data_IF_917847338375
#
_entry.id   IF_917847338375
#
_cell.length_a   1.000
_cell.length_b   1.000
_cell.length_c   1.000
_cell.angle_alpha   90.00
_cell.angle_beta   90.00
_cell.angle_gamma   90.00
#
_symmetry.space_group_name_H-M   'P 1'
#
loop_
_entity.id
_entity.type
_entity.pdbx_description
1 polymer ?
#
# COMPACT_ATOMS: atom_id res chain seq x y z
N UNK A 1 -10.75 18.35 43.59
CA UNK A 1 -11.73 18.58 42.38
C UNK A 1 -12.94 17.16 42.73
N UNK A 2 -14.38 17.19 42.38
CA UNK A 2 -14.78 16.01 42.08
C UNK A 2 -14.59 16.27 40.80
N UNK A 3 -14.72 14.70 39.95
CA UNK A 3 -13.98 14.26 38.57
C UNK A 3 -15.39 14.64 37.72
N UNK A 4 -15.19 15.73 36.52
CA UNK A 4 -15.70 16.13 35.62
C UNK A 4 -16.91 14.83 34.95
N UNK A 5 -18.37 14.92 34.80
CA UNK A 5 -18.80 14.12 34.07
C UNK A 5 -18.14 13.36 32.86
N UNK A 6 -17.37 13.73 32.34
CA UNK A 6 -16.90 13.70 31.23
C UNK A 6 -15.68 12.51 31.55
N UNK A 7 -14.70 12.42 32.56
CA UNK A 7 -14.61 11.73 33.43
C UNK A 7 -15.04 10.15 33.78
N UNK A 8 -15.95 10.31 34.05
CA UNK A 8 -16.88 9.27 34.31
C UNK A 8 -16.90 8.04 32.99
N UNK A 9 -17.23 8.99 32.03
CA UNK A 9 -17.01 7.91 30.86
C UNK A 9 -16.28 6.40 30.57
N UNK A 10 -16.28 5.57 31.71
CA UNK A 10 -15.39 4.51 31.96
C UNK A 10 -15.61 3.01 31.20
N UNK A 11 -16.80 3.45 30.22
CA UNK A 11 -17.60 1.95 29.68
C UNK A 11 -17.99 2.54 28.24
N UNK A 12 -18.01 1.30 27.25
CA UNK A 12 -18.86 1.39 26.36
C UNK A 12 -20.07 0.42 26.08
N UNK A 13 -21.05 1.18 26.49
CA UNK A 13 -22.59 0.52 26.56
C UNK A 13 -23.08 -0.09 25.03
N UNK A 14 -23.71 -1.15 25.04
CA UNK A 14 -24.48 -1.61 24.03
C UNK A 14 -25.28 -2.12 24.46
N UNK A 15 -26.33 -1.79 24.07
CA UNK A 15 -27.78 -2.46 24.28
C UNK A 15 -28.69 -3.19 23.15
N UNK A 16 -29.24 -3.57 23.33
CA UNK A 16 -30.31 -4.64 22.18
C UNK A 16 -29.49 -5.04 20.55
N UNK A 17 -28.36 -5.12 20.95
CA UNK A 17 -27.45 -5.79 19.57
C UNK A 17 -28.40 -6.95 18.70
N UNK A 18 -28.31 -6.61 17.21
CA UNK A 18 -28.83 -7.58 16.58
C UNK A 18 -28.59 -7.51 15.23
N UNK A 19 -26.98 -7.06 15.16
CA UNK A 19 -26.39 -7.38 14.13
C UNK A 19 -25.67 -8.41 13.54
N UNK A 20 -25.93 -9.31 12.29
CA UNK A 20 -25.77 -10.40 11.39
C UNK A 20 -27.08 -11.46 12.11
N UNK A 21 -25.90 -12.27 13.39
CA UNK A 21 -26.78 -13.62 14.06
C UNK A 21 -26.63 -13.18 15.73
N UNK A 22 -26.26 -11.81 15.87
CA UNK A 22 -26.57 -11.51 17.02
C UNK A 22 -28.25 -11.15 17.85
N UNK A 23 -28.73 -11.94 18.91
CA UNK A 23 -29.86 -11.88 19.05
C UNK A 23 -30.08 -11.04 20.32
N UNK A 24 -30.26 -9.29 20.63
CA UNK A 24 -30.79 -8.88 21.54
C UNK A 24 -29.86 -8.74 22.71
N UNK A 25 -28.30 -8.76 22.53
CA UNK A 25 -27.22 -8.54 23.30
C UNK A 25 -27.24 -7.29 23.76
N UNK A 26 -27.03 -7.18 24.71
CA UNK A 26 -26.69 -6.19 25.80
C UNK A 26 -25.06 -6.26 26.49
N UNK A 27 -24.10 -5.71 26.26
CA UNK A 27 -22.76 -5.62 26.86
C UNK A 27 -22.31 -4.17 26.85
N UNK A 28 -21.55 -3.98 28.84
CA UNK A 28 -20.76 -2.76 29.33
C UNK A 28 -19.00 -3.80 29.34
N UNK A 29 -18.68 -2.81 28.47
CA UNK A 29 -17.10 -3.02 28.58
C UNK A 29 -16.22 -1.66 28.85
N UNK A 30 -15.48 -2.54 29.77
CA UNK A 30 -14.80 -1.05 29.95
C UNK A 30 -13.33 -0.96 29.45
N UNK A 31 -13.87 1.01 29.58
CA UNK A 31 -12.62 1.67 28.57
C UNK A 31 -11.60 1.68 29.18
N UNK A 32 -10.02 1.69 28.69
CA UNK A 32 -8.83 1.77 28.85
C UNK A 32 -8.37 0.47 29.68
N UNK A 33 -8.78 -0.93 29.39
CA UNK A 33 -8.68 -2.12 29.52
C UNK A 33 -8.68 -2.83 28.40
N UNK A 34 -7.88 -4.18 28.70
CA UNK A 34 -7.88 -5.45 27.60
C UNK A 34 -9.24 -6.64 27.58
N UNK A 35 -10.62 -6.44 27.03
CA UNK A 35 -11.19 -7.23 27.38
C UNK A 35 -10.90 -8.33 25.89
N UNK A 36 -11.03 -9.38 26.46
CA UNK A 36 -11.22 -10.48 25.36
C UNK A 36 -12.68 -11.52 25.10
N UNK A 37 -12.97 -11.08 23.99
CA UNK A 37 -13.96 -12.31 23.74
C UNK A 37 -13.69 -13.51 23.16
N UNK A 38 -14.44 -14.36 23.55
CA UNK A 38 -14.39 -15.95 23.46
C UNK A 38 -15.73 -16.78 23.24
N UNK A 39 -15.19 -17.78 22.69
CA UNK A 39 -16.47 -19.24 22.55
C UNK A 39 -16.44 -19.37 21.11
N UNK A 40 -17.48 -20.48 21.37
CA UNK A 40 -17.35 -21.15 19.64
C UNK A 40 -17.56 -20.64 18.64
N UNK A 41 -17.41 -20.82 17.62
CA UNK A 41 -17.01 -20.49 16.01
C UNK A 41 -18.63 -19.98 15.86
N UNK A 42 -19.13 -19.15 15.13
CA UNK A 42 -20.22 -18.50 14.64
C UNK A 42 -21.16 -17.82 15.92
N UNK A 43 -20.52 -18.06 17.50
CA UNK A 43 -21.54 -17.38 18.45
C UNK A 43 -21.64 -15.51 18.08
N UNK A 44 -21.00 -14.82 17.65
CA UNK A 44 -21.73 -13.78 17.54
C UNK A 44 -20.42 -13.04 17.87
N UNK A 45 -19.37 -13.40 18.26
CA UNK A 45 -18.04 -12.50 18.87
C UNK A 45 -17.76 -11.17 17.65
N UNK A 46 -17.84 -11.98 16.62
CA UNK A 46 -17.12 -10.73 15.61
C UNK A 46 -18.13 -9.68 14.91
N UNK A 47 -19.34 -10.08 15.48
CA UNK A 47 -20.64 -9.57 14.66
C UNK A 47 -21.09 -7.77 15.63
N UNK A 48 -20.09 -8.47 16.82
CA UNK A 48 -20.07 -7.66 18.10
C UNK A 48 -19.17 -6.82 18.14
N UNK A 49 -18.33 -7.14 17.82
CA UNK A 49 -17.02 -6.58 18.29
C UNK A 49 -16.18 -5.63 16.65
N UNK A 50 -16.44 -6.57 15.65
CA UNK A 50 -16.23 -5.65 14.26
C UNK A 50 -17.56 -4.97 13.68
N UNK A 51 -18.40 -6.33 14.04
CA UNK A 51 -19.77 -5.54 13.20
C UNK A 51 -20.87 -4.39 14.02
N UNK A 52 -20.80 -4.40 15.15
CA UNK A 52 -21.49 -3.68 15.82
C UNK A 52 -20.47 -2.16 16.58
N UNK A 53 -19.52 -2.29 17.36
CA UNK A 53 -18.55 -1.48 18.05
C UNK A 53 -17.29 -0.78 16.91
N UNK A 54 -17.17 -1.35 16.59
CA UNK A 54 -16.25 -0.76 15.55
C UNK A 54 -16.74 -0.16 14.09
N UNK A 55 -17.72 -0.38 13.77
CA UNK A 55 -18.66 -0.59 12.49
C UNK A 55 -19.19 0.81 12.59
N UNK A 56 -19.63 1.14 14.01
CA UNK A 56 -20.29 2.47 14.54
C UNK A 56 -19.53 3.43 14.77
N UNK A 57 -18.42 3.30 15.17
CA UNK A 57 -17.09 4.02 15.42
C UNK A 57 -16.41 4.44 14.11
N UNK A 58 -16.50 3.69 13.05
CA UNK A 58 -15.91 4.17 11.71
C UNK A 58 -17.02 5.20 10.97
N UNK A 59 -18.60 4.55 11.37
CA UNK A 59 -19.76 5.65 10.45
C UNK A 59 -19.70 6.49 11.21
N UNK A 60 -19.42 6.83 12.42
CA UNK A 60 -18.93 8.46 13.17
C UNK A 60 -18.26 9.35 12.62
N UNK A 61 -16.85 8.56 12.50
CA UNK A 61 -15.96 9.23 12.42
C UNK A 61 -15.96 9.40 10.39
N UNK A 62 -16.32 8.63 9.73
CA UNK A 62 -16.46 9.02 8.32
C UNK A 62 -17.79 10.59 8.04
N UNK A 63 -18.62 10.19 9.14
CA UNK A 63 -19.24 11.73 9.03
C UNK A 63 -18.87 12.98 8.92
N UNK A 64 -17.83 13.03 9.64
CA UNK A 64 -16.82 14.11 10.11
C UNK A 64 -16.13 14.17 8.88
N UNK A 65 -16.25 13.59 7.30
CA UNK A 65 -15.54 14.43 6.32
C UNK A 65 -16.56 15.20 5.98
N UNK A 66 -16.48 15.73 4.78
CA UNK A 66 -16.91 16.13 3.36
C UNK A 66 -17.70 15.08 2.63
N UNK A 67 -18.87 15.81 2.40
CA UNK A 67 -19.73 14.64 1.15
C UNK A 67 -19.01 14.46 -0.21
N UNK A 68 -17.77 15.14 -0.36
CA UNK A 68 -16.86 14.50 -1.43
C UNK A 68 -16.21 13.66 -1.09
N UNK A 69 -15.39 13.37 0.56
CA UNK A 69 -14.53 12.52 1.05
C UNK A 69 -15.52 11.09 1.22
N UNK A 70 -16.35 11.60 1.30
CA UNK A 70 -17.53 10.32 2.04
C UNK A 70 -17.64 9.39 1.03
N UNK A 71 -17.85 10.19 -0.18
CA UNK A 71 -18.07 9.14 -1.68
C UNK A 71 -17.11 8.20 -2.03
N UNK A 72 -16.01 8.86 -1.65
CA UNK A 72 -14.35 7.70 -1.85
C UNK A 72 -14.46 6.52 -0.77
N UNK A 73 -15.13 6.66 0.51
CA UNK A 73 -15.36 5.70 1.63
C UNK A 73 -16.13 4.78 1.80
N UNK A 74 -15.79 3.67 2.60
CA UNK A 74 -16.88 2.45 1.92
C UNK A 74 -18.05 2.86 2.68
N UNK A 75 -19.15 2.28 2.26
CA UNK A 75 -20.24 2.75 3.11
C UNK A 75 -20.94 2.24 3.91
N UNK A 76 -20.71 2.55 4.79
CA UNK A 76 -20.57 1.56 6.51
C UNK A 76 -21.67 2.09 7.20
N UNK A 77 -23.13 0.54 6.79
CA UNK A 77 -24.32 1.15 7.17
C UNK A 77 -24.30 1.76 8.78
N UNK A 78 -25.51 1.69 9.75
CA UNK A 78 -25.20 1.66 10.90
C UNK A 78 -25.87 0.01 11.29
N UNK A 79 -25.15 -0.01 12.21
CA UNK A 79 -25.66 -1.31 13.06
C UNK A 79 -27.18 -1.24 13.35
N UNK A 80 -27.54 -2.40 13.19
CA UNK A 80 -29.02 -2.94 14.32
C UNK A 80 -28.65 -2.72 15.69
N UNK A 81 -28.76 -1.62 16.67
CA UNK A 81 -28.70 -1.59 17.81
C UNK A 81 -29.36 -0.71 18.75
N UNK A 82 -29.79 -0.94 19.78
CA UNK A 82 -31.01 -0.12 20.49
C UNK A 82 -30.11 1.15 20.98
N UNK A 83 -29.09 0.82 21.64
CA UNK A 83 -27.84 1.51 22.51
C UNK A 83 -26.26 1.64 22.30
N UNK A 84 -25.81 2.57 21.33
CA UNK A 84 -24.23 2.41 21.65
C UNK A 84 -23.90 3.90 21.96
N UNK A 85 -22.93 3.47 23.52
CA UNK A 85 -22.38 4.85 23.76
C UNK A 85 -21.07 4.61 24.23
N UNK A 86 -20.57 5.61 24.14
CA UNK A 86 -19.28 5.78 25.23
C UNK A 86 -18.44 5.54 24.11
N UNK A 87 -18.28 5.40 22.76
CA UNK A 87 -17.66 5.16 21.70
C UNK A 87 -16.33 6.12 21.60
N UNK A 88 -14.96 5.66 21.53
CA UNK A 88 -14.06 6.04 21.07
C UNK A 88 -13.40 5.55 19.55
N UNK A 89 -12.41 6.49 18.65
CA UNK A 89 -11.55 5.91 17.60
C UNK A 89 -11.61 4.84 17.28
N UNK A 90 -12.34 3.80 16.71
CA UNK A 90 -11.84 2.53 16.91
C UNK A 90 -10.88 2.31 15.48
N UNK A 91 -9.59 1.38 16.00
CA UNK A 91 -9.07 1.09 14.87
C UNK A 91 -8.42 -0.77 14.75
N UNK A 92 -9.03 -1.01 13.80
CA UNK A 92 -9.10 -2.37 13.10
C UNK A 92 -7.66 -2.74 12.84
N UNK A 93 -6.84 -3.90 13.50
CA UNK A 93 -6.25 -4.67 13.07
C UNK A 93 -6.39 -5.70 12.99
N UNK A 94 -6.76 -6.29 11.59
CA UNK A 94 -7.39 -7.25 11.39
C UNK A 94 -6.35 -8.14 9.96
N UNK A 95 -6.52 -9.66 9.95
CA UNK A 95 -5.70 -10.34 8.51
C UNK A 95 -5.78 -10.00 7.46
N UNK A 96 -6.66 -8.72 6.80
CA UNK A 96 -6.70 -8.59 5.23
C UNK A 96 -5.30 -8.31 5.43
N UNK A 97 -5.45 -8.19 3.80
CA UNK A 97 -4.07 -8.42 2.87
C UNK A 97 -3.85 -6.89 2.77
N UNK A 98 -2.64 -6.46 3.44
CA UNK A 98 -2.61 -4.91 3.06
C UNK A 98 -2.65 -4.56 1.27
N UNK A 99 -3.48 -4.54 1.02
CA UNK A 99 -3.86 -3.54 -0.19
C UNK A 99 -3.12 -3.90 -1.49
N UNK A 100 -2.84 -4.52 -2.40
CA UNK A 100 -2.23 -4.64 -4.18
C UNK A 100 -1.85 -3.88 -4.24
N UNK A 101 -1.38 -2.43 -3.74
CA UNK A 101 -0.81 -1.61 -3.93
C UNK A 101 1.14 -2.06 -4.37
N UNK A 102 1.58 -1.89 -6.14
CA UNK A 102 3.08 -2.21 -6.46
C UNK A 102 3.67 -1.46 -5.35
N UNK A 103 3.72 -0.09 -5.52
CA UNK A 103 4.23 0.49 -4.38
C UNK A 103 4.21 0.79 -3.02
N UNK A 104 3.35 -0.35 -2.43
CA UNK A 104 3.39 -0.41 -1.11
C UNK A 104 4.00 -1.64 -0.75
N UNK A 105 5.26 -0.99 0.55
CA UNK A 105 6.40 -1.89 0.79
C UNK A 105 6.06 -2.10 2.68
N UNK A 106 6.91 -2.81 3.47
CA UNK A 106 6.84 -3.23 4.66
C UNK A 106 7.15 -1.68 5.26
N UNK A 107 7.99 -1.18 4.86
CA UNK A 107 8.62 0.35 5.50
C UNK A 107 7.70 1.16 5.06
N UNK A 108 6.87 0.83 3.77
CA UNK A 108 6.17 1.99 3.55
C UNK A 108 5.21 2.17 4.79
N UNK A 109 3.98 0.89 4.90
CA UNK A 109 2.85 0.29 5.85
C UNK A 109 3.34 0.59 7.62
N UNK A 110 4.42 0.98 7.85
CA UNK A 110 4.95 0.70 9.20
C UNK A 110 5.68 2.03 9.83
N UNK A 111 5.64 3.35 8.77
CA UNK A 111 6.13 4.50 8.54
C UNK A 111 7.42 4.35 8.80
N UNK A 112 8.21 2.90 8.84
CA UNK A 112 9.60 3.59 9.22
C UNK A 112 10.67 4.13 8.14
N UNK A 113 9.95 3.86 6.90
CA UNK A 113 10.58 4.72 5.39
C UNK A 113 10.68 6.02 5.95
N UNK A 114 9.24 6.74 6.15
CA UNK A 114 9.20 7.81 6.49
C UNK A 114 10.62 8.98 7.14
N UNK A 115 10.77 8.07 8.49
CA UNK A 115 11.89 8.11 9.47
C UNK A 115 13.03 7.53 8.80
N UNK A 116 13.27 6.99 8.14
CA UNK A 116 14.73 6.54 7.61
C UNK A 116 14.97 7.53 6.36
N UNK A 117 14.27 8.05 5.34
CA UNK A 117 14.36 8.87 4.49
C UNK A 117 14.61 10.50 5.34
N UNK A 118 14.31 10.45 6.49
CA UNK A 118 14.58 12.36 6.94
C UNK A 118 15.96 11.82 7.75
N UNK A 119 16.55 10.63 7.99
CA UNK A 119 17.55 10.39 8.95
C UNK A 119 18.52 10.77 7.52
N UNK A 120 18.36 9.95 6.28
CA UNK A 120 19.01 10.06 5.16
C UNK A 120 19.15 11.68 4.77
N UNK A 121 18.21 12.30 4.59
CA UNK A 121 18.27 13.70 3.78
C UNK A 121 18.87 14.54 5.07
N UNK A 122 19.57 14.44 6.40
CA UNK A 122 20.33 15.11 7.11
C UNK A 122 21.50 14.66 7.24
N UNK A 123 21.71 13.02 6.83
CA UNK A 123 23.13 12.31 7.59
C UNK A 123 24.16 12.19 6.32
N UNK A 124 23.12 12.17 5.03
CA UNK A 124 23.43 11.44 3.78
C UNK A 124 24.50 12.27 3.25
N UNK A 125 25.43 11.42 2.77
CA UNK A 125 26.47 12.08 1.87
C UNK A 125 26.92 11.64 1.10
N UNK A 126 26.79 12.47 -0.41
CA UNK A 126 26.79 13.96 -0.38
C UNK A 126 25.00 13.93 -0.54
N UNK A 127 25.14 15.06 0.25
CA UNK A 127 23.87 15.74 0.45
C UNK A 127 22.67 16.33 -0.83
N UNK A 128 21.50 15.25 -1.08
CA UNK A 128 21.10 15.48 -2.06
C UNK A 128 19.69 16.62 -2.17
N UNK A 129 19.36 16.31 -0.72
CA UNK A 129 17.84 16.99 -0.96
C UNK A 129 17.16 16.86 -0.09
N UNK A 130 15.78 17.52 0.20
CA UNK A 130 14.72 16.86 1.60
C UNK A 130 14.42 15.26 1.45
N UNK A 131 13.86 14.62 2.55
CA UNK A 131 13.58 13.68 2.42
C UNK A 131 12.90 12.88 1.81
N UNK A 132 11.90 14.13 0.63
CA UNK A 132 11.23 13.68 -0.64
C UNK A 132 12.56 13.09 -1.84
N UNK A 133 13.49 13.36 -1.58
CA UNK A 133 14.58 12.93 -3.03
C UNK A 133 14.99 11.43 -2.65
N UNK A 134 14.51 11.13 -1.10
CA UNK A 134 14.76 9.53 -0.94
C UNK A 134 13.58 8.85 -1.07
N UNK A 135 12.37 9.09 -1.47
CA UNK A 135 11.41 8.69 -1.42
C UNK A 135 10.87 8.30 -3.57
N UNK A 136 10.62 7.02 -3.15
CA UNK A 136 10.73 6.23 -5.03
C UNK A 136 9.07 6.54 -5.25
N UNK A 137 8.32 7.10 -4.23
CA UNK A 137 7.02 7.61 -4.99
C UNK A 137 6.91 9.04 -5.12
N UNK A 138 8.02 9.81 -5.20
CA UNK A 138 8.33 10.87 -5.97
C UNK A 138 8.78 11.60 -6.78
N UNK A 139 8.08 11.30 -7.79
CA UNK A 139 9.48 11.93 -8.66
C UNK A 139 10.05 12.89 -9.38
N UNK A 140 11.08 13.43 -9.66
CA UNK A 140 11.39 14.34 -9.92
C UNK A 140 10.88 15.09 -11.10
N UNK A 141 10.73 16.74 -10.68
CA UNK A 141 10.22 17.30 -11.84
C UNK A 141 10.67 18.99 -11.93
N UNK A 142 11.13 19.64 -13.31
CA UNK A 142 11.52 20.46 -13.37
C UNK A 142 10.62 21.30 -14.48
N UNK A 143 10.09 22.51 -13.82
CA UNK A 143 8.76 23.01 -14.44
C UNK A 143 9.46 24.45 -14.61
N UNK A 144 9.48 25.08 -15.90
CA UNK A 144 9.49 26.81 -16.07
C UNK A 144 9.03 27.31 -16.33
N UNK A 145 8.84 28.53 -15.99
CA UNK A 145 6.76 29.07 -16.07
C UNK A 145 7.47 31.01 -15.76
N UNK A 146 6.75 31.90 -16.60
CA UNK A 146 6.49 33.07 -16.24
C UNK A 146 5.83 33.26 -14.77
N UNK A 147 6.61 34.06 -13.73
CA UNK A 147 6.07 34.16 -12.62
C UNK A 147 5.95 36.38 -12.53
N UNK A 148 5.02 37.16 -11.94
CA UNK A 148 5.29 38.50 -12.19
C UNK A 148 5.75 38.91 -10.76
N UNK A 149 6.56 39.22 -10.67
CA UNK A 149 6.96 40.01 -9.54
C UNK A 149 6.56 41.21 -9.38
N UNK A 150 6.02 41.92 -8.09
CA UNK A 150 5.62 43.08 -7.78
C UNK A 150 6.85 43.59 -6.52
N UNK A 151 7.75 44.88 -7.38
CA UNK A 151 8.46 45.23 -6.76
C UNK A 151 7.80 47.12 -6.16
N UNK A 152 6.74 47.28 -5.37
CA UNK A 152 6.62 48.70 -5.29
C UNK A 152 5.37 49.17 -6.54
N UNK A 153 5.43 49.88 -7.03
CA UNK A 153 4.29 50.20 -8.13
C UNK A 153 5.05 49.53 -9.79
N UNK A 154 6.36 48.75 -9.71
CA UNK A 154 6.30 48.05 -10.91
C UNK A 154 5.95 46.32 -10.85
N UNK A 155 5.32 46.51 -11.78
CA UNK A 155 5.43 44.73 -11.62
C UNK A 155 5.98 44.09 -13.11
N UNK A 156 7.43 43.22 -12.64
CA UNK A 156 8.29 42.72 -13.69
C UNK A 156 7.63 41.28 -13.80
N UNK A 157 7.48 40.79 -15.50
CA UNK A 157 7.72 39.21 -15.69
C UNK A 157 8.97 38.79 -15.81
N UNK A 158 9.19 37.58 -14.95
CA UNK A 158 10.75 36.49 -15.17
C UNK A 158 10.40 35.60 -14.98
N UNK A 159 11.56 34.44 -15.84
CA UNK A 159 11.54 33.41 -15.63
C UNK A 159 11.93 32.34 -14.36
N UNK A 160 10.84 31.96 -14.10
CA UNK A 160 11.55 31.31 -12.78
C UNK A 160 10.97 29.66 -13.16
N UNK A 161 12.40 28.98 -12.63
CA UNK A 161 12.84 27.79 -13.11
C UNK A 161 11.89 26.95 -11.52
N UNK A 162 10.98 25.51 -11.63
CA UNK A 162 11.32 25.16 -10.03
C UNK A 162 11.54 24.14 -10.38
N UNK A 163 12.57 23.81 -9.12
CA UNK A 163 12.77 22.36 -9.33
C UNK A 163 12.18 21.07 -8.30
N UNK A 164 11.59 20.23 -8.18
CA UNK A 164 11.20 19.24 -7.43
C UNK A 164 12.15 18.20 -7.54
N UNK A 165 13.34 17.88 -5.87
CA UNK A 165 14.05 16.56 -6.25
C UNK A 165 13.00 15.59 -5.98
N UNK A 166 12.53 14.87 -6.16
CA UNK A 166 12.63 13.42 -5.79
C UNK A 166 13.29 12.03 -6.02
N UNK A 167 13.40 11.28 -5.27
CA UNK A 167 13.82 9.58 -4.93
C UNK A 167 13.27 8.71 -6.17
N UNK A 168 12.38 8.96 -7.01
CA UNK A 168 11.91 7.89 -7.92
C UNK A 168 12.59 7.83 -8.95
N UNK A 169 13.03 6.49 -9.27
CA UNK A 169 13.82 5.82 -10.67
C UNK A 169 13.28 6.29 -11.97
N UNK A 170 13.71 7.13 -12.50
CA UNK A 170 12.80 7.43 -13.81
C UNK A 170 12.52 6.30 -15.10
N UNK A 171 13.15 5.49 -15.19
CA UNK A 171 12.76 3.96 -15.62
C UNK A 171 11.40 3.42 -15.38
N UNK A 172 11.40 2.91 -14.15
CA UNK A 172 10.23 1.96 -13.24
C UNK A 172 9.57 2.69 -13.27
N UNK A 173 9.56 4.13 -12.88
CA UNK A 173 8.58 5.04 -11.96
C UNK A 173 8.11 4.55 -10.34
N UNK A 174 9.48 3.74 -9.97
CA UNK A 174 9.12 3.42 -8.39
C UNK A 174 8.92 1.95 -8.21
N UNK A 175 8.60 1.27 -9.33
CA UNK A 175 7.80 -0.30 -9.36
C UNK A 175 9.28 -1.27 -8.71
N UNK A 176 10.73 -0.82 -9.30
CA UNK A 176 11.32 -1.54 -9.31
C UNK A 176 11.33 -2.80 -10.20
N UNK A 177 10.68 -2.76 -11.01
CA UNK A 177 10.33 -3.57 -12.27
C UNK A 177 9.95 -2.94 -13.38
N UNK A 178 10.48 -3.45 -14.32
CA UNK A 178 10.12 -2.50 -15.89
C UNK A 178 9.05 -4.28 -16.51
N UNK A 179 8.49 -3.52 -16.91
CA UNK A 179 7.49 -4.70 -18.36
C UNK A 179 8.47 -5.06 -19.58
N UNK A 180 8.84 -6.35 -19.84
CA UNK A 180 9.39 -6.73 -21.20
C UNK A 180 8.19 -7.33 -21.50
N UNK A 181 8.14 -7.70 -22.96
CA UNK A 181 7.50 -8.24 -23.66
C UNK A 181 8.15 -9.49 -24.46
N UNK A 182 7.51 -10.79 -24.45
CA UNK A 182 7.81 -11.86 -25.49
C UNK A 182 7.08 -11.46 -26.34
N UNK A 183 7.82 -11.30 -27.58
CA UNK A 183 7.46 -10.57 -29.04
C UNK A 183 6.54 -11.56 -29.55
N UNK A 184 7.41 -13.30 -29.46
CA UNK A 184 6.45 -14.61 -30.29
C UNK A 184 4.98 -14.78 -29.75
N UNK A 185 5.06 -14.06 -28.42
CA UNK A 185 3.78 -13.95 -27.74
C UNK A 185 2.75 -12.73 -28.82
N UNK A 186 3.04 -11.77 -29.34
CA UNK A 186 2.47 -10.48 -29.98
C UNK A 186 2.14 -10.86 -31.48
N UNK A 187 3.23 -11.49 -31.97
CA UNK A 187 3.04 -11.94 -33.24
C UNK A 187 3.79 -12.79 -33.84
N UNK A 188 3.37 -13.88 -34.63
CA UNK A 188 3.94 -14.92 -35.78
C UNK A 188 5.04 -13.75 -36.88
N UNK A 189 6.17 -14.29 -36.81
CA UNK A 189 7.55 -13.25 -37.34
C UNK A 189 7.39 -13.65 -38.82
N UNK A 190 7.06 -15.24 -39.05
CA UNK A 190 7.13 -15.46 -40.86
C UNK A 190 5.53 -15.38 -41.36
N UNK A 191 4.65 -14.68 -40.54
CA UNK A 191 3.54 -14.17 -41.54
C UNK A 191 3.06 -12.79 -41.46
N UNK A 192 2.79 -12.37 -42.53
CA UNK A 192 2.49 -11.17 -42.75
C UNK A 192 1.23 -10.82 -42.24
N UNK A 193 0.67 -9.44 -42.20
CA UNK A 193 -0.38 -8.41 -41.91
C UNK A 193 -1.87 -9.06 -42.25
N UNK A 194 -1.29 -9.46 -43.45
CA UNK A 194 -2.41 -10.20 -43.91
C UNK A 194 -2.92 -11.49 -43.95
N UNK A 195 -1.89 -12.21 -43.57
CA UNK A 195 -1.77 -13.22 -42.99
C UNK A 195 -2.33 -13.74 -41.30
N UNK A 196 -2.27 -12.76 -40.80
CA UNK A 196 -2.70 -12.43 -39.42
C UNK A 196 -1.46 -12.92 -38.88
N UNK A 197 -0.44 -12.32 -39.25
CA UNK A 197 0.52 -12.24 -37.80
C UNK A 197 0.37 -12.02 -36.57
N UNK A 198 -0.50 -10.91 -36.34
CA UNK A 198 -0.74 -10.36 -35.03
C UNK A 198 -1.68 -11.18 -34.39
N UNK A 199 -1.22 -11.93 -32.77
CA UNK A 199 -1.88 -12.67 -32.20
C UNK A 199 -2.27 -12.06 -30.68
N UNK A 200 -2.37 -10.66 -30.70
CA UNK A 200 -2.63 -10.02 -30.08
C UNK A 200 -4.66 -10.10 -29.32
N UNK A 201 -5.15 -10.64 -28.47
CA UNK A 201 -6.52 -10.43 -27.91
C UNK A 201 -7.37 -9.06 -28.62
N UNK A 202 -8.49 -9.54 -29.43
CA UNK A 202 -8.99 -7.45 -29.68
C UNK A 202 -8.66 -7.35 -31.08
N UNK A 203 -7.12 -7.68 -31.72
CA UNK A 203 -6.83 -7.55 -32.74
C UNK A 203 -7.04 -8.49 -34.09
N UNK A 204 -7.93 -8.51 -34.83
CA UNK A 204 -8.34 -9.38 -35.59
C UNK A 204 -7.40 -8.48 -36.83
N UNK A 205 -7.16 -9.25 -38.29
CA UNK A 205 -7.14 -8.57 -38.86
C UNK A 205 -7.80 -7.85 -40.00
N UNK A 206 -9.49 -8.66 -39.42
CA UNK A 206 -10.64 -8.59 -40.43
C UNK A 206 -11.17 -7.20 -39.46
N UNK A 207 -10.99 -7.50 -38.45
CA UNK A 207 -11.42 -6.00 -37.64
C UNK A 207 -10.78 -4.95 -37.52
N UNK A 208 -11.89 -3.63 -36.81
CA UNK A 208 -11.44 -2.38 -36.94
C UNK A 208 -9.75 -2.40 -37.15
N UNK A 209 -8.73 -2.86 -35.90
CA UNK A 209 -7.77 -2.16 -35.50
C UNK A 209 -6.94 -2.80 -36.56
N UNK A 210 -7.17 -4.56 -36.69
CA UNK A 210 -6.92 -5.05 -38.15
C UNK A 210 -6.75 -4.02 -39.54
N UNK A 211 -7.59 -4.01 -40.08
CA UNK A 211 -7.51 -2.31 -40.90
C UNK A 211 -6.89 -1.46 -40.78
N UNK A 212 -6.29 -0.74 -39.27
CA UNK A 212 -5.46 0.39 -39.35
C UNK A 212 -3.88 0.19 -39.18
N UNK A 213 -3.73 -1.03 -38.16
CA UNK A 213 -2.28 -2.14 -39.33
C UNK A 213 -1.76 -2.61 -40.45
N UNK A 214 -2.99 -2.72 -41.10
CA UNK A 214 -2.93 -2.66 -42.57
C UNK A 214 -2.61 -1.53 -43.43
N UNK A 215 -3.45 -0.58 -43.54
CA UNK A 215 -3.65 0.42 -44.25
C UNK A 215 -2.62 1.73 -43.52
N UNK A 216 -1.49 1.51 -42.18
CA UNK A 216 -1.28 2.68 -41.85
C UNK A 216 -0.17 3.49 -42.54
N UNK A 217 0.47 2.69 -43.73
CA UNK A 217 1.51 3.20 -44.20
C UNK A 217 2.41 2.95 -44.10
N UNK A 218 3.15 2.54 -42.48
CA UNK A 218 4.29 2.58 -42.32
C UNK A 218 5.03 1.14 -42.94
N UNK A 219 4.55 0.07 -43.06
CA UNK A 219 5.00 -1.13 -44.11
C UNK A 219 3.84 -1.63 -44.73
N UNK A 220 4.89 -2.65 -45.23
CA UNK A 220 3.69 -3.30 -46.38
C UNK A 220 3.41 -4.42 -45.50
N UNK A 221 1.58 -4.60 -46.06
CA UNK A 221 0.58 -5.45 -45.31
C UNK A 221 1.14 -7.07 -45.90
N UNK A 222 1.48 -6.95 -47.05
CA UNK A 222 1.77 -8.65 -47.63
C UNK A 222 3.37 -9.10 -47.09
N UNK A 223 4.29 -8.44 -46.70
CA UNK A 223 5.64 -8.54 -46.56
C UNK A 223 5.84 -9.50 -44.90
N UNK A 224 5.91 -10.58 -44.72
CA UNK A 224 6.27 -11.41 -43.57
C UNK A 224 7.15 -10.34 -42.64
N UNK A 225 6.38 -10.48 -41.42
CA UNK A 225 7.19 -9.56 -40.26
C UNK A 225 8.73 -9.61 -40.00
N UNK A 226 9.29 -10.90 -40.22
CA UNK A 226 10.74 -11.49 -39.89
C UNK A 226 11.40 -10.41 -41.05
N UNK A 227 10.66 -9.72 -42.23
CA UNK A 227 11.34 -9.53 -43.31
C UNK A 227 11.36 -7.45 -42.85
N UNK A 228 10.76 -7.70 -41.53
CA UNK A 228 10.66 -6.04 -41.29
C UNK A 228 12.28 -5.39 -41.12
N UNK A 229 12.37 -3.95 -41.63
CA UNK A 229 13.60 -3.53 -40.78
C UNK A 229 13.57 -2.78 -39.71
N UNK A 230 14.40 -2.94 -39.22
CA UNK A 230 14.70 -2.56 -37.52
C UNK A 230 13.55 -1.21 -37.16
N UNK A 231 13.14 -0.26 -38.44
CA UNK A 231 12.64 0.66 -38.26
C UNK A 231 10.92 0.63 -38.53
N UNK A 232 10.56 -0.36 -39.21
CA UNK A 232 9.49 -1.01 -39.57
C UNK A 232 9.08 -1.73 -37.98
N UNK A 233 9.59 -2.49 -37.63
CA UNK A 233 9.40 -3.46 -36.41
C UNK A 233 9.54 -2.24 -35.18
N UNK A 234 9.96 -1.43 -35.09
CA UNK A 234 9.63 -0.38 -34.02
C UNK A 234 9.06 -0.02 -33.82
N UNK A 235 8.66 0.62 -35.09
CA UNK A 235 7.25 0.87 -35.39
C UNK A 235 5.97 -0.22 -35.08
N UNK A 236 6.12 -1.01 -35.74
CA UNK A 236 5.10 -1.94 -35.15
C UNK A 236 4.86 -1.89 -33.82
N UNK A 237 5.98 -1.92 -32.71
CA UNK A 237 6.62 -2.48 -31.50
C UNK A 237 5.63 -0.89 -30.80
N UNK A 238 6.53 -0.02 -30.54
CA UNK A 238 5.83 1.04 -29.85
C UNK A 238 6.26 2.48 -30.44
N UNK A 239 6.08 2.08 -31.55
CA UNK A 239 5.09 3.65 -31.98
C UNK A 239 4.01 4.29 -31.19
N UNK A 240 4.86 5.48 -30.67
CA UNK A 240 3.62 6.47 -30.10
C UNK A 240 2.66 6.89 -31.33
N UNK A 241 1.32 7.50 -30.09
CA UNK A 241 0.23 7.68 -30.74
C UNK A 241 0.15 8.45 -31.70
N UNK A 242 -0.24 8.68 -33.39
CA UNK A 242 -0.03 9.62 -33.98
C UNK A 242 -1.39 9.20 -35.22
N UNK A 243 -2.10 10.31 -35.35
CA UNK A 243 -3.08 10.48 -36.36
C UNK A 243 -2.73 10.38 -37.97
N UNK A 244 -3.68 9.38 -38.00
CA UNK A 244 -2.91 8.88 -40.15
C UNK A 244 -4.42 9.11 -40.57
N UNK A 245 -4.25 9.01 -41.81
CA UNK A 245 -5.87 8.11 -42.57
C UNK A 245 -5.93 7.06 -43.12
N UNK A 246 -6.49 6.60 -42.59
CA UNK A 246 -6.94 5.27 -43.14
C UNK A 246 -8.09 4.80 -44.16
N UNK A 247 -8.14 4.46 -45.02
CA UNK A 247 -9.68 4.57 -45.99
C UNK A 247 -10.26 5.92 -45.91
N UNK A 248 -9.77 7.05 -45.73
CA UNK A 248 -10.70 8.12 -46.25
C UNK A 248 -10.64 8.47 -44.40
N UNK A 249 -10.53 7.95 -43.39
CA UNK A 249 -11.37 8.37 -41.95
C UNK A 249 -9.56 8.51 -41.23
N UNK A 250 -10.39 9.58 -40.43
CA UNK A 250 -8.76 10.09 -39.31
C UNK A 250 -8.50 9.21 -38.64
N UNK A 251 -7.59 8.17 -38.10
CA UNK A 251 -7.83 7.18 -36.95
C UNK A 251 -6.42 7.58 -36.69
N UNK A 252 -6.55 7.34 -35.44
CA UNK A 252 -4.92 6.97 -34.02
C UNK A 252 -4.46 5.77 -34.59
N UNK A 253 -2.99 5.62 -35.11
CA UNK A 253 -2.41 3.94 -35.08
C UNK A 253 -1.09 4.77 -33.82
N UNK A 254 -1.18 3.51 -32.84
CA UNK A 254 -0.23 3.17 -32.11
C UNK A 254 0.46 1.87 -32.05
N UNK A 255 1.60 1.66 -31.66
CA UNK A 255 2.17 0.64 -31.88
C UNK A 255 1.96 -0.30 -30.72
N UNK A 256 2.00 -1.85 -30.59
CA UNK A 256 1.77 -2.82 -30.10
C UNK A 256 1.46 -2.64 -28.96
N UNK A 257 2.73 -2.16 -28.57
CA UNK A 257 3.10 -2.06 -26.66
C UNK A 257 2.42 -1.36 -26.04
N UNK A 258 1.97 -0.16 -26.57
CA UNK A 258 1.21 1.38 -26.03
C UNK A 258 0.03 0.67 -26.28
N UNK A 259 -0.44 -0.16 -26.90
CA UNK A 259 -1.66 -0.19 -27.14
C UNK A 259 -1.62 -1.42 -25.96
N UNK A 260 -1.20 -2.34 -25.89
CA UNK A 260 -1.42 -3.25 -24.43
C UNK A 260 -1.35 -2.75 -23.82
N UNK A 261 -0.38 -1.74 -23.27
CA UNK A 261 -0.59 -1.63 -22.02
C UNK A 261 -1.33 -0.03 -21.54
N UNK A 262 -2.07 0.18 -22.98
CA UNK A 262 -3.55 0.59 -22.07
C UNK A 262 -4.30 0.02 -22.15
N UNK A 263 -4.64 -0.85 -23.28
CA UNK A 263 -6.36 -1.36 -23.16
C UNK A 263 -5.58 -2.98 -21.87
N UNK A 264 -5.06 -3.56 -21.50
CA UNK A 264 -4.79 -4.61 -20.40
C UNK A 264 -4.35 -4.37 -19.38
N UNK A 265 -2.98 -3.54 -19.70
CA UNK A 265 -2.03 -3.26 -18.03
C UNK A 265 -2.86 -2.06 -17.00
N UNK A 266 -3.55 -1.32 -17.17
CA UNK A 266 -4.55 0.00 -16.98
C UNK A 266 -5.25 -0.77 -15.68
N UNK A 267 -5.98 -2.25 -16.03
CA UNK A 267 -6.85 -2.67 -15.64
C UNK A 267 -6.39 -3.22 -14.20
N UNK A 268 -7.22 -3.89 -13.65
CA UNK A 268 -7.14 -5.00 -12.46
C UNK A 268 -7.21 -6.41 -12.97
N UNK A 269 -5.91 -7.27 -13.02
CA UNK A 269 -6.06 -8.43 -13.30
C UNK A 269 -6.70 -9.04 -12.70
N UNK A 270 -7.56 -9.15 -11.91
CA UNK A 270 -8.43 -9.90 -11.42
C UNK A 270 -10.12 -9.64 -12.26
N UNK A 271 -10.21 -8.52 -12.86
CA UNK A 271 -11.29 -8.07 -13.26
C UNK A 271 -10.93 -8.52 -14.62
N UNK A 272 -10.35 -9.22 -15.06
CA UNK A 272 -10.12 -9.76 -16.64
C UNK A 272 -10.65 -10.78 -17.26
N UNK A 273 -10.94 -11.03 -18.44
CA UNK A 273 -11.75 -12.06 -19.03
C UNK A 273 -10.55 -12.80 -18.72
N UNK A 274 -11.21 -14.43 -18.47
CA UNK A 274 -9.95 -15.45 -18.67
C UNK A 274 -8.84 -15.84 -19.60
N UNK A 275 -9.02 -15.62 -21.23
CA UNK A 275 -8.24 -15.43 -22.38
C UNK A 275 -7.13 -14.21 -22.12
N UNK A 276 -7.98 -13.58 -21.76
CA UNK A 276 -7.36 -11.62 -21.99
C UNK A 276 -6.11 -12.13 -21.07
N UNK A 277 -6.50 -12.59 -19.69
CA UNK A 277 -5.27 -13.04 -18.43
C UNK A 277 -4.41 -13.86 -19.01
N UNK A 278 -4.75 -15.15 -19.56
CA UNK A 278 -3.74 -16.09 -19.85
C UNK A 278 -2.49 -15.13 -21.35
N UNK A 279 -3.62 -14.45 -22.09
CA UNK A 279 -2.53 -13.53 -22.65
C UNK A 279 -1.55 -13.09 -22.47
N UNK A 280 -2.15 -12.03 -21.10
CA UNK A 280 -0.70 -11.35 -20.80
C UNK A 280 0.14 -11.70 -19.81
N UNK A 281 -0.46 -12.85 -18.97
CA UNK A 281 0.75 -13.81 -18.44
C UNK A 281 1.57 -14.62 -19.21
N UNK A 282 1.51 -14.87 -20.56
CA UNK A 282 2.35 -15.31 -21.52
C UNK A 282 3.05 -13.93 -21.50
N UNK A 283 2.37 -13.07 -22.40
CA UNK A 283 3.40 -12.22 -23.18
C UNK A 283 3.85 -11.08 -22.29
N UNK A 284 3.15 -11.06 -21.32
CA UNK A 284 4.36 -9.65 -20.41
C UNK A 284 5.70 -10.73 -18.77
N UNK A 285 6.77 -9.90 -19.63
CA UNK A 285 7.31 -10.03 -18.37
C UNK A 285 7.72 -9.38 -17.09
N UNK A 286 7.59 -9.63 -16.14
CA UNK A 286 8.35 -8.39 -15.00
C UNK A 286 9.65 -9.03 -14.58
N UNK A 287 10.71 -7.87 -15.59
CA UNK A 287 11.93 -7.76 -15.02
C UNK A 287 12.56 -7.09 -14.39
N UNK A 288 13.95 -7.05 -12.97
CA UNK A 288 14.36 -6.54 -11.86
C UNK A 288 14.99 -5.16 -12.89
N UNK A 289 14.45 -3.88 -12.58
CA UNK A 289 14.52 -2.72 -13.72
C UNK A 289 16.50 -2.36 -13.69
N UNK A 290 16.52 -2.35 -14.76
CA UNK A 290 18.32 -2.25 -14.90
C UNK A 290 19.18 -0.98 -14.53
N UNK A 291 17.96 -0.02 -14.48
CA UNK A 291 18.70 0.68 -14.19
C UNK A 291 18.91 1.49 -12.31
N UNK A 292 17.76 0.50 -11.61
CA UNK A 292 17.89 0.70 -10.09
C UNK A 292 18.16 -0.47 -9.37
N UNK A 293 18.46 -1.71 -10.37
CA UNK A 293 18.13 -3.00 -9.76
C UNK A 293 16.94 -3.25 -8.52
N UNK A 294 16.53 -2.93 -8.76
CA UNK A 294 15.06 -3.35 -8.08
C UNK A 294 14.75 -2.47 -7.04
N UNK A 295 15.51 -1.71 -6.51
CA UNK A 295 15.56 -0.58 -5.81
C UNK A 295 14.57 0.52 -5.50
N UNK A 296 14.15 1.17 -6.50
CA UNK A 296 12.85 1.54 -6.77
C UNK A 296 13.83 3.17 -6.94
N UNK A 297 14.78 3.49 -6.81
CA UNK A 297 15.15 4.72 -6.25
C UNK A 297 16.02 5.29 -7.14
N UNK A 298 16.00 6.58 -7.31
CA UNK A 298 17.22 7.20 -8.74
C UNK A 298 18.24 6.83 -8.36
N UNK A 299 19.17 7.23 -8.85
CA UNK A 299 20.81 7.44 -8.81
C UNK A 299 21.47 8.20 -8.17
N UNK A 300 20.86 9.34 -7.65
CA UNK A 300 20.91 10.60 -6.64
C UNK A 300 20.68 9.40 -5.36
N UNK A 301 19.57 9.06 -5.11
CA UNK A 301 19.28 8.74 -3.70
C UNK A 301 19.81 7.42 -3.46
N UNK A 302 20.15 6.83 -4.75
CA UNK A 302 21.25 5.76 -4.41
C UNK A 302 22.92 6.34 -4.11
N UNK A 303 23.61 7.38 -4.28
CA UNK A 303 24.16 7.83 -4.21
C UNK A 303 24.92 8.39 -2.86
N UNK A 304 23.70 8.87 -2.10
CA UNK A 304 23.81 9.51 -1.05
C UNK A 304 24.01 8.30 0.46
N UNK A 305 25.31 8.11 1.26
CA UNK A 305 25.33 7.22 1.96
C UNK A 305 25.42 7.52 3.57
N UNK A 306 25.24 6.75 4.46
CA UNK A 306 25.56 7.35 5.62
C UNK A 306 26.39 5.92 6.36
N UNK A 307 28.01 6.24 6.55
CA UNK A 307 28.88 5.22 6.98
C UNK A 307 28.39 4.15 6.04
N UNK A 308 28.89 4.38 4.59
CA UNK A 308 29.06 3.71 3.53
C UNK A 308 27.86 2.98 2.90
N UNK A 309 26.87 2.69 3.76
CA UNK A 309 25.35 2.52 3.17
C UNK A 309 24.71 3.75 2.75
N UNK A 310 23.77 3.26 1.71
CA UNK A 310 23.11 4.22 1.04
C UNK A 310 21.61 3.51 1.63
N UNK A 311 20.28 4.35 1.41
CA UNK A 311 18.81 3.58 1.66
C UNK A 311 18.61 3.08 1.13
N UNK A 312 18.79 2.50 -0.14
CA UNK A 312 17.93 1.24 -1.03
C UNK A 312 19.09 -0.05 -0.03
N UNK A 313 20.34 0.01 0.64
CA UNK A 313 20.92 -1.18 1.10
C UNK A 313 20.12 -1.71 2.17
N UNK A 314 20.02 0.29 2.73
CA UNK A 314 19.31 -0.14 4.39
C UNK A 314 17.89 -0.43 4.29
N UNK A 315 17.28 -0.71 3.15
CA UNK A 315 16.24 -1.17 2.71
C UNK A 315 16.10 -2.39 2.82
N UNK A 316 17.16 -3.02 2.17
CA UNK A 316 17.41 -4.38 1.93
C UNK A 316 18.09 -5.34 2.51
N UNK A 317 18.14 -4.99 4.18
CA UNK A 317 18.91 -5.09 5.23
C UNK A 317 17.54 -6.11 6.08
N UNK A 318 18.06 -7.13 6.90
CA UNK A 318 16.96 -7.79 7.35
C UNK A 318 16.95 -6.35 8.91
N UNK A 319 15.43 -6.35 9.39
CA UNK A 319 15.32 -5.24 10.12
C UNK A 319 15.71 -5.39 11.51
N UNK A 320 16.50 -6.70 11.47
CA UNK A 320 17.33 -6.75 13.14
C UNK A 320 18.54 -6.78 12.70
N UNK A 321 18.95 -6.60 11.71
CA UNK A 321 20.70 -6.26 10.86
C UNK A 321 20.59 -4.63 11.10
N UNK A 322 19.53 -3.82 10.38
CA UNK A 322 19.02 -2.69 10.50
C UNK A 322 19.06 -1.85 11.55
N UNK A 323 18.35 -2.54 12.48
CA UNK A 323 18.75 -2.28 14.12
C UNK A 323 19.89 -2.12 14.73
N UNK A 324 20.62 -3.33 14.21
CA UNK A 324 21.77 -3.27 14.97
C UNK A 324 22.67 -2.10 13.98
N UNK A 325 22.71 -1.90 12.93
CA UNK A 325 23.40 -0.60 11.77
C UNK A 325 23.15 0.99 12.92
N UNK A 326 22.22 0.79 12.89
CA UNK A 326 21.04 2.10 13.15
C UNK A 326 21.74 2.47 14.92
N UNK A 327 21.88 1.56 15.60
CA UNK A 327 22.81 1.75 16.80
C UNK A 327 24.14 2.22 16.75
N UNK A 328 24.54 1.96 15.69
CA UNK A 328 26.24 2.59 15.67
C UNK A 328 26.48 3.86 14.96
N UNK A 329 25.14 4.74 14.95
CA UNK A 329 25.30 6.00 14.24
C UNK A 329 25.23 6.70 15.49
N UNK A 330 26.66 7.65 16.21
CA UNK A 330 26.05 8.41 16.65
C UNK A 330 26.13 10.21 16.44
N UNK A 331 24.94 10.32 16.54
CA UNK A 331 24.56 11.86 16.02
C UNK A 331 23.78 12.37 17.16
N UNK A 332 23.91 13.39 17.60
CA UNK A 332 23.38 14.22 18.93
C UNK A 332 22.41 14.97 18.32
N UNK A 333 22.88 15.69 16.92
CA UNK A 333 21.71 16.37 16.40
C UNK A 333 20.12 15.88 15.52
N UNK A 334 20.39 14.13 15.50
CA UNK A 334 19.76 13.91 15.20
C UNK A 334 18.64 12.72 16.21
N UNK A 335 19.14 13.27 17.36
CA UNK A 335 19.10 11.71 18.26
C UNK A 335 17.18 11.24 18.61
N UNK A 336 16.20 12.12 18.53
CA UNK A 336 15.59 11.93 18.93
C UNK A 336 14.81 11.46 17.41
N UNK A 337 15.21 10.96 16.54
CA UNK A 337 14.60 10.87 14.56
C UNK A 337 15.44 9.24 15.06
N UNK A 338 16.84 9.21 15.30
CA UNK A 338 17.48 7.65 15.75
C UNK A 338 16.69 6.96 16.70
N UNK A 339 16.19 7.51 17.90
CA UNK A 339 15.53 7.00 18.90
C UNK A 339 14.04 6.31 18.77
N UNK A 340 13.12 7.11 18.00
CA UNK A 340 12.39 6.91 17.22
C UNK A 340 12.02 5.87 16.13
N UNK A 341 13.26 5.83 15.06
CA UNK A 341 13.58 4.97 14.63
C UNK A 341 13.38 3.82 14.85
N UNK A 342 14.59 3.46 15.91
CA UNK A 342 15.07 2.09 16.48
C UNK A 342 13.95 1.60 17.22
N UNK A 343 12.81 2.34 17.96
CA UNK A 343 11.70 1.91 18.38
C UNK A 343 11.20 1.62 17.46
N UNK A 344 10.82 1.76 16.32
CA UNK A 344 10.14 1.31 15.56
C UNK A 344 11.16 -0.11 14.93
N UNK A 345 12.16 -0.37 14.80
CA UNK A 345 13.24 -1.26 14.38
C UNK A 345 12.62 -2.19 15.51
N UNK A 346 12.85 -2.43 16.82
CA UNK A 346 12.87 -3.04 18.10
C UNK A 346 11.77 -3.59 17.80
N UNK A 347 10.60 -3.04 17.71
CA UNK A 347 9.26 -3.70 17.49
C UNK A 347 9.09 -4.78 16.81
N UNK A 348 9.72 -4.35 15.44
CA UNK A 348 9.25 -5.79 14.51
C UNK A 348 10.63 -6.58 15.21
N UNK A 349 11.42 -6.51 15.64
CA UNK A 349 12.46 -7.67 16.52
C UNK A 349 11.52 -8.22 17.43
N UNK A 350 11.02 -7.28 18.22
CA UNK A 350 10.07 -8.27 19.51
C UNK A 350 8.87 -8.86 18.97
N UNK A 351 8.46 -8.80 18.09
CA UNK A 351 7.27 -9.20 17.43
C UNK A 351 7.36 -10.36 16.45
N UNK A 352 8.78 -10.87 16.04
CA UNK A 352 9.39 -11.82 15.09
C UNK A 352 9.44 -11.72 13.71
N UNK A 353 9.18 -10.36 13.20
CA UNK A 353 9.56 -10.01 12.59
C UNK A 353 10.54 -9.23 11.83
N UNK A 354 11.35 -9.46 12.77
CA UNK A 354 13.01 -9.16 12.50
C UNK A 354 13.67 -9.78 11.30
N UNK A 355 13.02 -10.59 10.71
CA UNK A 355 13.73 -11.69 9.28
C UNK A 355 13.11 -10.45 8.15
N UNK A 356 12.30 -10.20 8.09
CA UNK A 356 12.04 -9.05 7.02
C UNK A 356 12.57 -8.40 6.79
N UNK A 357 12.46 -7.48 5.59
CA UNK A 357 13.24 -6.20 4.88
C UNK A 357 11.96 -5.14 4.86
N UNK A 358 12.70 -3.57 5.11
CA UNK A 358 11.50 -2.50 4.52
C UNK A 358 11.24 -2.64 3.33
N UNK A 359 12.27 -2.68 2.25
CA UNK A 359 11.92 -2.93 1.09
C UNK A 359 11.16 -4.30 0.66
N UNK A 360 10.83 -4.91 1.28
CA UNK A 360 9.72 -6.19 0.79
C UNK A 360 8.19 -5.54 0.79
N UNK A 361 7.53 -6.40 -0.52
CA UNK A 361 6.40 -5.67 -0.94
C UNK A 361 5.80 -6.43 0.14
N UNK A 362 4.50 -5.17 0.64
CA UNK A 362 3.53 -5.64 1.34
C UNK A 362 2.64 -6.55 0.94
N UNK A 363 1.87 -7.00 -0.01
CA UNK A 363 1.40 -7.51 -0.64
C UNK A 363 1.58 -9.26 -0.95
N UNK A 364 2.76 -9.71 -0.40
CA UNK A 364 3.82 -10.68 -0.22
C UNK A 364 3.32 -11.26 1.11
N UNK A 365 3.25 -10.74 2.32
CA UNK A 365 3.05 -10.70 3.73
C UNK A 365 2.05 -11.74 3.98
N UNK A 366 2.30 -12.85 4.50
CA UNK A 366 1.62 -13.37 5.17
C UNK A 366 -0.17 -12.92 5.64
N UNK A 367 -1.14 -13.37 5.95
CA UNK A 367 -2.11 -12.47 6.70
C UNK A 367 -1.66 -12.04 8.29
N UNK A 368 -0.74 -13.12 9.01
CA UNK A 368 -0.58 -12.98 9.99
C UNK A 368 0.94 -11.95 9.91
N UNK A 369 1.43 -11.91 9.16
CA UNK A 369 2.98 -11.03 9.15
C UNK A 369 2.07 -9.82 8.98
N UNK A 370 1.13 -9.12 7.85
CA UNK A 370 0.68 -8.30 7.47
C UNK A 370 -0.65 -7.92 8.98
N UNK A 371 -0.67 -8.02 9.68
CA UNK A 371 -1.50 -7.98 11.10
C UNK A 371 -0.44 -7.50 11.42
N UNK A 372 0.71 -8.39 12.31
CA UNK A 372 1.72 -7.66 13.00
C UNK A 372 2.34 -6.71 12.30
N UNK A 373 2.36 -6.47 11.16
CA UNK A 373 3.01 -4.83 10.53
C UNK A 373 1.93 -3.91 10.59
N UNK A 374 0.53 -4.16 10.69
CA UNK A 374 -0.06 -3.27 11.19
C UNK A 374 -0.01 -2.36 12.45
N UNK A 375 0.27 -3.49 13.66
CA UNK A 375 0.46 -3.03 15.02
C UNK A 375 1.50 -2.85 15.12
N UNK A 376 2.64 -2.49 14.40
CA UNK A 376 3.98 -1.59 14.66
C UNK A 376 3.48 -0.40 14.42
N UNK A 377 2.83 0.10 13.57
CA UNK A 377 2.96 1.31 13.21
C UNK A 377 2.13 1.86 14.49
N UNK A 378 0.73 1.05 14.77
CA UNK A 378 0.19 1.69 16.08
C UNK A 378 1.04 1.57 17.70
N UNK A 379 1.58 0.67 17.89
CA UNK A 379 3.12 0.94 19.37
C UNK A 379 3.85 1.96 18.68
N UNK A 380 3.99 2.78 17.95
CA UNK A 380 4.44 3.93 17.77
C UNK A 380 3.94 5.21 17.83
N UNK A 381 2.90 4.80 17.28
CA UNK A 381 1.65 6.35 17.57
C UNK A 381 1.67 6.83 19.14
N UNK A 382 1.55 8.15 19.20
CA UNK A 382 1.29 8.76 20.33
C UNK A 382 -0.06 9.03 21.11
N UNK A 383 -0.86 8.08 19.96
CA UNK A 383 -2.70 8.31 20.26
C UNK A 383 -2.67 7.54 21.74
N UNK A 384 -4.04 8.09 22.38
CA UNK A 384 -4.14 8.25 23.71
C UNK A 384 -5.55 7.66 23.52
N UNK A 385 -6.68 7.21 24.56
CA UNK A 385 -8.37 6.73 24.41
C UNK A 385 -8.50 6.40 23.09
N UNK A 386 -7.76 5.32 22.67
CA UNK A 386 -8.23 5.41 20.99
C UNK A 386 -8.77 3.22 21.52
N UNK A 387 -10.03 2.89 20.96
CA UNK A 387 -10.53 1.70 20.73
C UNK A 387 -9.61 0.70 20.12
N UNK A 388 -8.43 -0.19 20.04
CA UNK A 388 -8.00 -0.95 18.75
C UNK A 388 -8.83 -2.17 18.92
N UNK A 389 -9.21 -2.90 17.95
CA UNK A 389 -9.98 -4.19 17.90
C UNK A 389 -8.86 -4.91 17.23
N UNK A 390 -9.07 -6.21 17.45
CA UNK A 390 -8.20 -7.33 17.00
C UNK A 390 -8.84 -8.93 16.89
N UNK A 391 -8.32 -9.32 15.67
CA UNK A 391 -9.33 -10.65 15.30
C UNK A 391 -8.03 -11.57 14.97
N UNK A 392 -8.27 -12.52 16.13
CA UNK A 392 -7.21 -13.52 16.26
C UNK A 392 -6.06 -13.41 16.46
N UNK A 393 -5.33 -12.45 17.12
CA UNK A 393 -3.87 -11.82 16.60
C UNK A 393 -2.78 -12.94 16.86
N UNK A 394 -3.05 -14.45 17.52
CA UNK A 394 -2.11 -15.26 18.01
C UNK A 394 -2.57 -16.20 16.97
N UNK A 395 -2.93 -16.26 16.33
CA UNK A 395 -3.05 -17.10 15.03
C UNK A 395 -1.85 -17.45 14.17
N UNK A 396 -1.37 -18.94 14.27
CA UNK A 396 -0.24 -18.91 13.02
C UNK A 396 0.67 -18.76 13.96
N UNK A 397 0.89 -18.52 15.34
CA UNK A 397 1.88 -18.26 16.24
C UNK A 397 2.34 -19.24 17.06
N UNK A 398 3.53 -19.33 17.09
CA UNK A 398 4.22 -20.36 18.18
C UNK A 398 3.58 -19.73 19.63
N UNK A 399 3.90 -20.84 20.24
CA UNK A 399 3.48 -20.48 22.26
C UNK A 399 4.55 -19.54 22.35
N UNK A 400 5.98 -19.52 22.28
CA UNK A 400 6.68 -18.33 22.37
C UNK A 400 6.33 -17.19 22.09
N UNK A 401 5.78 -16.68 21.02
CA UNK A 401 5.54 -15.97 20.26
C UNK A 401 3.93 -15.31 20.50
N UNK A 402 3.08 -16.05 20.69
CA UNK A 402 2.00 -15.46 21.93
C UNK A 402 2.77 -14.42 23.40
N UNK A 403 3.33 -14.87 23.81
CA UNK A 403 3.94 -14.38 24.85
C UNK A 403 4.61 -12.62 24.58
N UNK A 404 5.28 -12.61 23.68
CA UNK A 404 5.45 -11.60 23.25
C UNK A 404 4.53 -10.96 22.55
N UNK A 405 3.31 -11.03 21.81
CA UNK A 405 2.11 -10.70 21.42
C UNK A 405 1.54 -9.93 22.43
N UNK A 406 1.13 -10.44 23.51
CA UNK A 406 0.80 -10.57 24.53
C UNK A 406 1.23 -9.34 25.55
N UNK A 407 2.55 -9.34 25.23
CA UNK A 407 3.10 -8.13 25.97
C UNK A 407 2.55 -6.46 25.27
N UNK A 408 2.62 -6.81 23.73
CA UNK A 408 2.39 -5.68 23.07
C UNK A 408 1.18 -5.32 22.47
N UNK A 409 -0.02 -5.99 22.96
CA UNK A 409 -0.85 -5.83 23.72
C UNK A 409 -1.60 -5.04 24.93
N UNK A 410 -0.61 -5.65 25.93
CA UNK A 410 -0.58 -4.77 27.20
C UNK A 410 0.17 -3.75 26.94
N UNK A 411 1.22 -3.31 26.09
CA UNK A 411 2.21 -2.24 26.28
C UNK A 411 0.41 -0.90 25.54
N UNK A 412 -0.56 -1.70 24.53
CA UNK A 412 -1.16 -0.63 24.12
C UNK A 412 -2.13 -0.34 24.74
N UNK A 413 -2.63 -1.35 25.64
CA UNK A 413 -3.52 -0.78 26.87
C UNK A 413 -2.81 0.22 28.29
N UNK A 414 -1.70 -0.09 28.29
CA UNK A 414 -0.83 0.89 29.27
C UNK A 414 -0.68 2.26 28.93
N UNK A 415 -0.70 2.49 27.35
CA UNK A 415 -1.01 3.51 26.74
C UNK A 415 -1.80 4.40 27.10
N UNK A 416 -3.45 3.77 28.09
CA UNK A 416 -4.48 4.24 27.83
C UNK A 416 -5.68 4.29 27.00
N UNK A 417 -5.40 2.98 26.33
CA UNK A 417 -6.34 2.66 25.11
C UNK A 417 -6.83 1.58 25.42
N UNK A 418 -8.07 1.68 25.09
CA UNK A 418 -9.39 0.35 25.18
C UNK A 418 -8.74 -0.85 24.23
N UNK A 419 -8.65 -2.12 24.25
CA UNK A 419 -8.13 -2.80 23.13
C UNK A 419 -9.18 -4.19 23.55
N UNK A 420 -10.06 -4.71 22.72
CA UNK A 420 -10.89 -5.60 21.90
C UNK A 420 -10.38 -6.45 21.22
N UNK A 421 -10.11 -7.76 21.88
CA UNK A 421 -9.70 -8.73 21.48
C UNK A 421 -10.52 -9.82 20.98
N UNK A 422 -10.69 -10.44 20.15
CA UNK A 422 -11.53 -12.09 19.65
C UNK A 422 -10.80 -12.88 19.84
N UNK A 423 -10.78 -13.91 20.38
CA UNK A 423 -9.60 -14.88 20.91
C UNK A 423 -9.73 -16.21 21.05
N UNK A 424 -9.31 -17.37 20.96
CA UNK A 424 -9.68 -19.11 21.24
C UNK A 424 -8.41 -19.57 21.77
N UNK A 425 -7.40 -18.78 21.74
CA UNK A 425 -6.04 -19.33 22.78
C UNK A 425 -6.21 -18.81 24.26
N UNK A 426 -5.62 -19.80 24.61
CA UNK A 426 -5.56 -20.21 26.24
C UNK A 426 -4.81 -18.88 27.36
N UNK A 427 -3.69 -18.36 26.43
CA UNK A 427 -2.85 -18.03 26.70
C UNK A 427 -2.80 -16.35 26.59
N UNK A 428 -3.64 -16.20 25.66
CA UNK A 428 -4.23 -15.18 25.11
C UNK A 428 -5.52 -14.64 25.79
N UNK A 429 -6.20 -15.41 25.96
CA UNK A 429 -7.12 -15.26 26.91
C UNK A 429 -7.05 -14.72 28.79
N UNK A 430 -5.99 -15.50 29.00
CA UNK A 430 -5.39 -15.37 30.19
C UNK A 430 -4.89 -13.65 30.83
N UNK A 431 -4.54 -12.77 30.11
CA UNK A 431 -4.12 -11.51 29.88
C UNK A 431 -5.19 -10.13 30.47
N UNK A 432 -5.97 -10.76 29.74
CA UNK A 432 -7.44 -9.58 30.12
C UNK A 432 -8.58 -10.12 30.40
N UNK A 433 -9.46 -8.82 30.69
CA UNK A 433 -10.89 -9.52 30.88
C UNK A 433 -11.32 -10.57 30.04
N UNK A 434 -12.17 -11.42 30.37
CA UNK A 434 -12.67 -12.47 30.01
C UNK A 434 -14.43 -12.10 30.02
N UNK A 435 -14.70 -11.68 28.48
CA UNK A 435 -15.94 -11.91 28.35
C UNK A 435 -16.45 -13.19 27.37
N UNK A 436 -17.49 -14.52 27.97
CA UNK A 436 -17.06 -15.48 27.82
C UNK A 436 -18.61 -15.54 26.97
N UNK A 437 -18.56 -15.70 25.74
CA UNK A 437 -19.54 -15.33 24.96
C UNK A 437 -20.35 -16.76 24.19
N UNK A 438 -21.31 -17.21 24.73
CA UNK A 438 -22.14 -17.36 24.69
C UNK A 438 -23.45 -17.07 23.79
N UNK A 439 -24.03 -17.57 22.81
CA UNK A 439 -24.83 -17.18 22.23
C UNK A 439 -26.17 -17.96 22.57
N UNK A 440 -27.01 -17.38 23.44
CA UNK A 440 -28.26 -18.28 23.89
C UNK A 440 -29.10 -19.07 23.25
N UNK A 441 -29.00 -19.67 21.81
CA UNK A 441 -29.61 -20.06 20.92
C UNK A 441 -28.71 -21.06 20.09
N UNK A 442 -27.86 -21.89 21.15
CA UNK A 442 -27.41 -23.73 20.75
C UNK A 442 -27.20 -23.90 22.00
#
# INVERSE_FOLDING_TARGET
>A
MPPHPADTHDLIRVQGARVNNLKDVSVDIPKRRLSVFTGVSGSGKSSLVFGTIAAESQRLINETYSAFVQGFMPNVGRPEVDVLDGLTTAIIVDQERIGANVRSTVGTVTDANALLRILFSRLGKPHIGPSNAFSFNVPSVSASGAITVARGNKTKTEKATFNRVGGMCPRCEGMGSVTDFDHSALFDDSKSLNEGAITVPGITMEGWYGRIYRGCGFFDPDKPIAKFTKRQLHDLLYKEPVRIKVEGINVTYEGLIPRIQKSFLSKDVDSMQPHIRAFVERAVTFQTCPECDGSRLSEAARSSKIEGINIADACAMQISDLAVWLRGIEDTSVAPLLAGLQHVLDSFVEIGLGYLSLNRPSGTLSGGEAQRAKMIRHLGSSLTDVTYVFDEPTIGLHPHDIARMNTLLLRLRDKGNTVLVVEHKPEAIAIGLLHAWSNPAH
#
